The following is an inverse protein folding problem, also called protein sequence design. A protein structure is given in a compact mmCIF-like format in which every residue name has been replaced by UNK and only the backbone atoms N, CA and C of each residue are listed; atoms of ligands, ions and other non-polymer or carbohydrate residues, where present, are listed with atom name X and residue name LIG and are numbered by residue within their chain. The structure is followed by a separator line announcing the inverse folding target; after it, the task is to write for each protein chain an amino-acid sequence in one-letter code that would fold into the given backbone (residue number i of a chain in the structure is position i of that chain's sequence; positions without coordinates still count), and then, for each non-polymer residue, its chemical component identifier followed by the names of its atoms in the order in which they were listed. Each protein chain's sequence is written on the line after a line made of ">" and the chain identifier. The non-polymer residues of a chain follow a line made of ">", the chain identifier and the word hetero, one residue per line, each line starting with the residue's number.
data_IF_816688052058
#
_entry.id   IF_816688052058
#
_cell.length_a   1.000
_cell.length_b   1.000
_cell.length_c   1.000
_cell.angle_alpha   90.00
_cell.angle_beta   90.00
_cell.angle_gamma   90.00
#
_symmetry.space_group_name_H-M   'P 1'
#
loop_
_entity.id
_entity.type
_entity.pdbx_description
1 polymer ?
#
# COMPACT_ATOMS: atom_id res chain seq x y z
N UNK A 1 8.85 -3.35 6.85
CA UNK A 1 8.64 -3.13 5.51
C UNK A 1 8.05 -1.89 4.94
N UNK A 2 8.72 -1.03 3.89
CA UNK A 2 8.11 -0.01 3.41
C UNK A 2 7.69 -0.15 1.73
N UNK A 3 6.29 0.68 1.09
CA UNK A 3 6.38 0.88 -0.24
C UNK A 3 6.11 2.02 0.04
N UNK A 4 6.26 2.97 -1.40
CA UNK A 4 5.24 4.22 -1.87
C UNK A 4 4.98 3.88 -3.23
N UNK A 5 4.70 4.98 -3.71
CA UNK A 5 4.16 5.28 -5.50
C UNK A 5 3.18 6.27 -5.92
N UNK A 6 2.92 6.02 -7.10
CA UNK A 6 2.02 6.82 -7.81
C UNK A 6 0.29 6.14 -7.60
N UNK A 7 -0.73 7.05 -6.72
CA UNK A 7 -1.84 7.04 -6.69
C UNK A 7 -2.79 7.57 -7.91
N UNK A 8 -3.46 6.56 -8.90
CA UNK A 8 -4.49 7.30 -9.81
C UNK A 8 -5.81 7.19 -9.38
N UNK A 9 -6.83 8.02 -9.29
CA UNK A 9 -8.14 7.43 -8.96
C UNK A 9 -9.37 8.37 -9.86
N UNK A 10 -10.29 7.65 -9.62
CA UNK A 10 -11.59 7.48 -10.34
C UNK A 10 -12.30 7.82 -9.54
N UNK A 11 -13.56 8.81 -10.02
CA UNK A 11 -14.32 9.09 -8.75
C UNK A 11 -16.16 9.35 -9.55
N UNK A 12 -17.22 8.19 -9.37
CA UNK A 12 -18.19 8.26 -10.14
C UNK A 12 -19.15 9.02 -9.06
N UNK A 13 -19.97 9.54 -9.77
CA UNK A 13 -21.90 9.84 -9.27
C UNK A 13 -21.75 10.83 -8.68
N UNK A 14 -21.48 12.26 -9.29
CA UNK A 14 -21.26 13.97 -8.65
C UNK A 14 -22.56 13.89 -8.21
N UNK A 15 -24.00 13.73 -8.75
CA UNK A 15 -25.01 14.15 -7.79
C UNK A 15 -25.54 13.31 -6.37
N UNK A 16 -24.90 12.06 -5.97
CA UNK A 16 -25.06 11.86 -4.30
C UNK A 16 -23.71 12.08 -3.17
N UNK A 17 -24.97 11.57 -2.16
CA UNK A 17 -24.31 11.94 -0.89
C UNK A 17 -22.84 10.89 -0.75
N UNK A 18 -22.86 10.57 -1.41
CA UNK A 18 -21.57 9.20 -1.33
C UNK A 18 -21.10 9.01 -2.84
N UNK A 19 -19.91 8.98 -2.76
CA UNK A 19 -19.22 8.76 -4.40
C UNK A 19 -18.64 7.45 -4.22
N UNK A 20 -18.74 6.27 -5.15
CA UNK A 20 -17.95 5.28 -5.67
C UNK A 20 -16.75 5.91 -5.73
N UNK A 21 -15.58 5.17 -5.45
CA UNK A 21 -14.00 5.45 -6.02
C UNK A 21 -13.34 4.40 -6.65
N UNK A 22 -13.15 4.45 -7.38
CA UNK A 22 -11.56 3.43 -7.93
C UNK A 22 -10.66 3.89 -7.67
N UNK A 23 -9.39 3.74 -7.10
CA UNK A 23 -8.33 4.13 -7.00
C UNK A 23 -7.08 2.58 -6.90
N UNK A 24 -6.19 3.23 -7.53
CA UNK A 24 -4.81 2.36 -8.15
C UNK A 24 -3.36 2.99 -7.65
N UNK A 25 -2.73 2.25 -6.78
CA UNK A 25 -1.62 2.63 -6.25
C UNK A 25 -0.55 1.36 -6.97
N UNK A 26 0.83 2.37 -7.73
CA UNK A 26 1.82 1.64 -8.49
C UNK A 26 2.85 1.92 -7.93
N UNK A 27 3.98 1.32 -7.54
CA UNK A 27 4.70 1.53 -6.56
C UNK A 27 5.57 0.62 -6.55
N UNK A 28 6.90 0.66 -5.94
CA UNK A 28 8.28 0.19 -5.06
C UNK A 28 8.09 0.04 -4.14
N UNK A 29 8.48 -1.40 -2.98
CA UNK A 29 9.08 -1.16 -1.57
C UNK A 29 10.37 -2.04 -1.63
N UNK A 30 10.50 -1.65 -0.04
CA UNK A 30 11.88 -2.68 0.29
C UNK A 30 11.60 -3.52 1.76
N UNK A 31 11.94 -4.75 1.72
CA UNK A 31 11.43 -5.71 2.82
C UNK A 31 12.81 -5.17 3.50
N UNK A 32 13.24 -5.50 4.98
CA UNK A 32 14.38 -5.87 5.49
C UNK A 32 14.09 -6.96 6.15
N UNK A 33 14.93 -8.07 6.42
CA UNK A 33 14.83 -9.04 7.18
C UNK A 33 16.08 -9.56 8.09
N UNK A 34 15.99 -9.27 9.31
CA UNK A 34 16.85 -9.44 10.55
C UNK A 34 16.66 -11.04 10.81
N UNK A 35 18.16 -11.61 10.10
CA UNK A 35 18.34 -12.90 10.35
C UNK A 35 19.49 -13.11 11.63
N UNK A 36 18.84 -13.43 13.01
CA UNK A 36 19.62 -13.77 14.37
C UNK A 36 20.44 -14.95 13.99
N UNK A 37 21.55 -15.38 13.50
CA UNK A 37 22.33 -16.99 13.56
C UNK A 37 23.13 -16.93 15.01
N UNK A 38 22.22 -17.76 15.82
CA UNK A 38 23.53 -18.71 16.89
C UNK A 38 23.95 -17.95 18.30
N UNK A 39 23.71 -17.67 19.16
CA UNK A 39 24.10 -17.06 20.36
C UNK A 39 25.56 -17.09 20.44
N UNK A 40 26.59 -17.85 19.66
CA UNK A 40 28.04 -17.72 20.35
C UNK A 40 29.05 -17.60 19.10
N UNK A 41 28.76 -16.81 18.18
CA UNK A 41 30.28 -16.00 17.25
C UNK A 41 29.40 -14.70 17.19
N UNK A 42 30.71 -13.67 16.93
CA UNK A 42 30.80 -12.47 16.74
C UNK A 42 29.66 -12.20 15.65
N UNK A 43 29.06 -11.01 16.41
CA UNK A 43 27.74 -10.32 15.71
C UNK A 43 28.27 -9.49 14.47
N UNK A 44 27.64 -10.53 13.05
CA UNK A 44 27.43 -9.27 12.04
C UNK A 44 25.69 -10.01 11.83
N UNK A 45 25.25 -8.52 12.06
CA UNK A 45 23.55 -8.43 11.53
C UNK A 45 23.95 -7.97 10.13
N UNK A 46 23.60 -9.16 9.31
CA UNK A 46 23.52 -9.40 7.68
C UNK A 46 21.89 -8.87 7.33
N UNK A 47 21.84 -7.67 7.67
CA UNK A 47 20.37 -6.98 6.93
C UNK A 47 20.04 -7.80 5.14
N UNK A 48 19.46 -8.52 4.69
CA UNK A 48 19.37 -8.60 3.45
C UNK A 48 18.06 -7.95 3.57
N UNK A 49 18.26 -6.85 2.54
CA UNK A 49 17.18 -6.28 1.80
C UNK A 49 16.60 -6.57 0.37
N UNK A 50 15.50 -6.98 0.22
CA UNK A 50 15.23 -7.11 -1.07
C UNK A 50 14.13 -5.93 -1.49
N UNK A 51 14.07 -5.89 -2.70
CA UNK A 51 13.26 -4.74 -3.47
C UNK A 51 11.74 -5.05 -4.23
N UNK A 52 11.21 -4.64 -3.99
CA UNK A 52 10.22 -5.18 -4.88
C UNK A 52 8.82 -4.31 -5.59
N UNK A 53 8.23 -5.13 -6.18
CA UNK A 53 7.23 -3.91 -6.66
C UNK A 53 5.72 -4.44 -6.25
N UNK A 54 4.97 -3.29 -6.35
CA UNK A 54 3.30 -3.17 -5.70
C UNK A 54 2.61 -2.46 -6.26
N UNK A 55 1.25 -3.75 -6.79
CA UNK A 55 0.48 -3.05 -6.91
C UNK A 55 -0.98 -3.10 -6.51
N UNK A 56 -1.51 -1.74 -5.85
CA UNK A 56 -2.93 -1.88 -4.94
C UNK A 56 -3.66 -1.69 -5.50
N UNK A 57 -4.69 -2.14 -6.24
CA UNK A 57 -6.43 -1.90 -6.37
C UNK A 57 -7.21 -1.93 -5.87
N UNK A 58 -8.04 -0.80 -5.14
CA UNK A 58 -8.88 -0.30 -4.17
C UNK A 58 -10.42 0.26 -4.46
N UNK A 59 -11.36 -0.46 -3.96
CA UNK A 59 -12.63 0.12 -4.33
C UNK A 59 -12.84 1.37 -2.41
N UNK A 60 -13.81 2.77 -3.04
CA UNK A 60 -14.01 3.11 -1.78
C UNK A 60 -15.32 4.08 -2.41
N UNK A 61 -15.31 4.55 -1.14
CA UNK A 61 -16.68 5.71 -0.99
C UNK A 61 -15.75 6.64 -0.49
N UNK A 62 -15.95 8.05 -1.19
CA UNK A 62 -15.83 9.06 -1.13
C UNK A 62 -16.83 10.47 -0.63
N UNK A 63 -16.59 10.91 0.80
CA UNK A 63 -17.53 11.80 1.20
C UNK A 63 -16.89 13.64 1.37
N UNK A 64 -17.68 14.16 1.28
CA UNK A 64 -17.10 15.65 1.08
C UNK A 64 -17.51 16.05 3.05
N UNK A 65 -16.42 16.62 3.25
CA UNK A 65 -16.26 16.59 4.55
C UNK A 65 -16.64 18.54 4.76
N UNK A 66 -15.61 19.20 3.94
CA UNK A 66 -15.87 20.78 3.69
C UNK A 66 -15.45 20.76 2.12
N UNK A 67 -15.83 22.13 2.19
CA UNK A 67 -15.93 22.48 0.61
C UNK A 67 -14.15 22.62 0.44
N UNK A 68 -12.81 22.57 1.18
CA UNK A 68 -11.63 22.00 0.80
C UNK A 68 -11.02 20.70 1.13
N UNK A 69 -11.58 20.10 1.58
CA UNK A 69 -11.63 18.31 2.01
C UNK A 69 -12.56 17.62 2.03
N UNK A 70 -12.05 16.16 1.55
CA UNK A 70 -12.60 15.27 0.72
C UNK A 70 -12.22 14.13 1.35
N UNK A 71 -12.81 13.35 2.35
CA UNK A 71 -12.35 12.08 2.47
C UNK A 71 -12.82 10.46 2.01
N UNK A 72 -11.86 9.68 1.89
CA UNK A 72 -12.34 8.41 1.05
C UNK A 72 -11.94 7.24 2.14
N UNK A 73 -13.24 6.26 1.98
CA UNK A 73 -12.66 4.66 2.73
C UNK A 73 -12.85 3.77 1.94
N UNK A 74 -12.05 3.44 1.73
CA UNK A 74 -11.42 2.22 0.63
C UNK A 74 -11.19 1.11 1.46
N UNK A 75 -11.01 -0.37 0.43
CA UNK A 75 -10.53 -1.68 0.88
C UNK A 75 -10.27 -1.89 -0.50
N UNK A 76 -9.05 -2.47 -0.83
CA UNK A 76 -8.60 -2.86 -1.43
C UNK A 76 -7.58 -4.36 -1.35
N UNK A 77 -6.77 -5.06 -2.73
CA UNK A 77 -5.85 -5.94 -2.60
C UNK A 77 -4.63 -5.35 -3.35
N UNK A 78 -3.45 -5.83 -2.00
CA UNK A 78 -2.23 -5.36 -2.14
C UNK A 78 -1.88 -6.62 -3.08
N UNK A 79 -0.77 -6.27 -3.97
CA UNK A 79 -0.09 -7.13 -5.27
C UNK A 79 0.96 -7.27 -5.08
N UNK A 80 1.93 -8.14 -4.54
CA UNK A 80 3.34 -7.33 -4.90
C UNK A 80 4.29 -8.42 -5.82
N UNK A 81 5.10 -7.95 -6.33
CA UNK A 81 5.62 -8.70 -7.77
C UNK A 81 7.34 -8.37 -7.11
N UNK A 82 7.99 -9.59 -7.60
CA UNK A 82 9.90 -9.04 -7.46
C UNK A 82 10.81 -9.64 -6.33
N UNK A 83 9.60 -10.29 -5.25
CA UNK A 83 10.65 -10.63 -4.14
C UNK A 83 11.23 -11.94 -4.59
N UNK A 84 12.37 -12.09 -4.65
CA UNK A 84 12.87 -13.55 -4.72
C UNK A 84 13.99 -13.45 -3.31
N UNK A 85 13.73 -13.41 -2.61
CA UNK A 85 14.11 -13.96 -0.69
C UNK A 85 14.17 -15.26 -1.09
N UNK A 86 15.04 -16.39 -0.18
CA UNK A 86 15.21 -17.47 0.86
C UNK A 86 13.94 -17.44 1.59
N UNK A 87 12.66 -17.96 1.82
CA UNK A 87 11.86 -17.43 2.99
C UNK A 87 10.82 -17.04 2.73
N UNK A 88 10.97 -16.00 1.32
CA UNK A 88 9.81 -14.97 1.55
C UNK A 88 9.53 -14.83 -0.02
N UNK A 89 8.01 -15.42 0.25
CA UNK A 89 7.41 -15.04 -1.19
C UNK A 89 6.21 -14.02 -1.24
N UNK A 90 5.84 -13.46 -2.64
CA UNK A 90 5.03 -12.23 -2.74
C UNK A 90 3.92 -12.32 -2.49
N UNK A 91 3.83 -13.51 -1.93
CA UNK A 91 2.22 -14.01 -1.01
C UNK A 91 2.21 -13.68 0.11
N UNK A 92 3.52 -13.45 0.86
CA UNK A 92 3.76 -13.19 2.15
C UNK A 92 3.34 -11.10 2.46
N UNK A 93 3.90 -11.11 1.68
CA UNK A 93 3.95 -9.23 1.47
C UNK A 93 2.15 -8.93 0.61
N UNK A 94 1.78 -9.37 -0.09
CA UNK A 94 0.23 -9.39 -0.84
C UNK A 94 -0.74 -9.58 0.18
N UNK A 95 -2.00 -9.26 -0.06
CA UNK A 95 -2.65 -9.47 0.89
C UNK A 95 -4.03 -8.38 0.77
N UNK A 96 -5.11 -8.60 1.45
CA UNK A 96 -6.29 -7.22 1.77
C UNK A 96 -5.90 -6.20 2.42
N UNK A 97 -5.99 -5.28 1.83
CA UNK A 97 -6.15 -3.78 2.55
C UNK A 97 -7.18 -2.64 2.93
N UNK A 98 -7.21 -2.15 3.55
CA UNK A 98 -7.87 -0.74 4.10
C UNK A 98 -7.57 0.43 4.38
N UNK A 99 -8.13 1.39 3.93
CA UNK A 99 -7.40 2.54 3.69
C UNK A 99 -8.15 3.52 4.30
N UNK A 100 -8.34 4.85 4.27
CA UNK A 100 -8.71 6.07 4.60
C UNK A 100 -7.85 7.34 4.11
N UNK A 101 -8.10 7.85 2.92
CA UNK A 101 -7.78 8.70 2.42
C UNK A 101 -7.98 10.36 2.25
N UNK A 102 -7.45 11.16 2.77
CA UNK A 102 -7.65 12.76 2.56
C UNK A 102 -7.11 13.32 1.58
N UNK A 103 -8.27 13.96 0.40
CA UNK A 103 -7.98 14.75 -0.66
C UNK A 103 -8.24 16.05 -0.17
N UNK A 104 -7.07 17.26 -0.32
CA UNK A 104 -7.37 18.55 -0.41
C UNK A 104 -6.91 18.96 -1.56
N UNK A 105 -7.82 20.48 -1.61
CA UNK A 105 -8.00 20.70 -2.58
C UNK A 105 -9.32 21.81 -3.06
N UNK A 106 -9.17 22.29 -3.92
CA UNK A 106 -10.84 23.11 -3.98
C UNK A 106 -11.33 22.34 -5.25
N UNK A 107 -12.81 22.07 -4.46
CA UNK A 107 -13.35 21.01 -4.98
C UNK A 107 -15.11 21.65 -5.07
#
# INVERSE_FOLDING_TARGET
>A
MGYGGFTIGITGGWNRLVHPTFTLLIGGGSVNYFYADHPNYHYHESVISDEFFVLEPSLGIEMNITTFMRTELSAGYRMVSGVQMYHLDNNDIGGPTGGILFKFGKF
#
